data_IF_757876853708
#
_entry.id   IF_757876853708
#
_cell.length_a   1.000
_cell.length_b   1.000
_cell.length_c   1.000
_cell.angle_alpha   90.00
_cell.angle_beta   90.00
_cell.angle_gamma   90.00
#
_symmetry.space_group_name_H-M   'P 1'
#
loop_
_entity.id
_entity.type
_entity.pdbx_description
1 polymer ?
#
# COMPACT_ATOMS: atom_id res chain seq x y z
N UNK A 1 2.45 2.28 31.64
CA UNK A 1 3.18 3.68 31.31
C UNK A 1 2.49 4.30 32.70
N UNK A 2 1.56 4.07 33.49
CA UNK A 2 1.39 4.90 34.82
C UNK A 2 2.04 4.59 35.77
N UNK A 3 2.40 3.19 35.90
CA UNK A 3 3.91 2.47 36.77
C UNK A 3 4.76 3.69 36.68
N UNK A 4 5.14 4.43 36.08
CA UNK A 4 6.24 4.59 35.76
C UNK A 4 7.01 3.88 35.00
N UNK A 5 6.71 2.69 34.15
CA UNK A 5 7.28 1.89 33.15
C UNK A 5 7.66 2.39 31.73
N UNK A 6 8.44 2.76 31.10
CA UNK A 6 8.72 2.85 29.58
C UNK A 6 7.53 1.74 28.64
N UNK A 7 7.49 2.28 27.91
CA UNK A 7 6.64 1.49 26.90
C UNK A 7 7.34 1.54 25.23
N UNK A 8 8.32 0.50 25.21
CA UNK A 8 9.64 0.31 24.11
C UNK A 8 8.46 0.70 22.51
N UNK A 9 9.71 1.67 22.07
CA UNK A 9 8.51 2.46 20.76
C UNK A 9 7.93 3.07 20.88
N UNK A 10 7.09 3.57 21.81
CA UNK A 10 5.84 4.49 21.72
C UNK A 10 6.84 5.63 22.66
N UNK A 11 6.78 7.44 21.69
CA UNK A 11 7.21 7.96 22.41
C UNK A 11 6.38 8.91 23.62
N UNK A 12 6.92 9.17 24.85
CA UNK A 12 6.22 8.77 25.89
C UNK A 12 5.29 10.44 25.97
N UNK A 13 5.16 11.40 25.15
CA UNK A 13 3.71 12.26 24.83
C UNK A 13 2.64 11.91 24.10
N UNK A 14 2.80 10.57 23.83
CA UNK A 14 1.95 9.43 23.21
C UNK A 14 0.79 9.30 23.51
N UNK A 15 1.26 9.02 25.31
CA UNK A 15 0.69 8.19 26.26
C UNK A 15 -0.37 8.29 27.04
N UNK A 16 -0.88 9.69 27.07
CA UNK A 16 -2.14 10.13 27.46
C UNK A 16 -3.53 10.17 26.02
N UNK A 17 -2.37 9.57 24.90
CA UNK A 17 -3.58 9.67 23.75
C UNK A 17 -4.68 8.18 24.24
N UNK A 18 -4.00 7.29 24.97
CA UNK A 18 -4.42 5.87 25.08
C UNK A 18 -5.25 5.64 26.71
N UNK A 19 -6.18 5.19 26.16
CA UNK A 19 -7.18 4.79 28.12
C UNK A 19 -6.25 3.98 28.76
N UNK A 20 -6.66 3.93 29.82
CA UNK A 20 -6.00 2.70 30.52
C UNK A 20 -6.94 1.91 30.86
N UNK A 21 -8.19 1.93 30.23
CA UNK A 21 -8.99 0.20 30.18
C UNK A 21 -9.49 0.29 29.33
N UNK A 22 -9.76 -1.48 28.96
CA UNK A 22 -9.82 -2.04 28.27
C UNK A 22 -11.75 -2.46 28.01
N UNK A 23 -12.32 -2.00 27.40
CA UNK A 23 -13.95 -3.22 27.37
C UNK A 23 -14.56 -3.67 26.69
N UNK A 24 -15.27 -4.76 26.84
CA UNK A 24 -15.64 -5.99 26.01
C UNK A 24 -16.43 -5.47 24.82
N UNK A 25 -16.16 -5.66 23.32
CA UNK A 25 -16.82 -5.36 22.33
C UNK A 25 -17.22 -6.93 21.60
N UNK A 26 -17.99 -6.51 20.48
CA UNK A 26 -17.74 -7.90 19.26
C UNK A 26 -17.06 -8.47 18.64
N UNK A 27 -15.30 -7.65 18.45
CA UNK A 27 -13.96 -8.61 18.32
C UNK A 27 -13.16 -8.52 19.59
N UNK A 28 -14.29 -8.89 20.93
CA UNK A 28 -13.13 -9.17 22.31
C UNK A 28 -12.59 -7.70 22.93
N UNK A 29 -11.92 -7.86 23.80
CA UNK A 29 -11.56 -6.85 24.70
C UNK A 29 -11.01 -5.20 23.46
N UNK A 30 -11.27 -4.34 23.66
CA UNK A 30 -10.90 -3.39 23.20
C UNK A 30 -11.00 -1.78 24.11
N UNK A 31 -9.65 -0.79 23.89
CA UNK A 31 -9.45 0.37 24.50
C UNK A 31 -10.47 1.15 24.98
N UNK A 32 -11.07 1.48 25.44
CA UNK A 32 -12.14 2.40 26.16
C UNK A 32 -12.33 3.82 24.95
N UNK A 33 -13.36 3.89 24.58
CA UNK A 33 -13.60 4.73 23.64
C UNK A 33 -13.11 4.24 21.86
N UNK A 34 -12.42 3.34 21.41
CA UNK A 34 -12.46 2.79 20.64
C UNK A 34 -14.18 2.15 19.96
N UNK A 35 -13.82 2.35 18.63
CA UNK A 35 -15.20 1.70 18.04
C UNK A 35 -14.93 0.85 16.99
N UNK A 36 -15.94 -0.31 17.26
CA UNK A 36 -16.08 -1.27 16.50
C UNK A 36 -16.71 -0.89 15.03
N UNK A 37 -16.05 -1.13 14.25
CA UNK A 37 -16.95 -0.64 12.62
C UNK A 37 -16.74 -1.49 11.45
N UNK A 38 -16.55 -1.04 10.34
CA UNK A 38 -16.57 -2.06 9.13
C UNK A 38 -15.72 -1.24 8.25
N UNK A 39 -14.97 -1.74 7.31
CA UNK A 39 -14.35 -1.16 6.21
C UNK A 39 -14.91 -0.22 5.66
N UNK A 40 -16.57 -0.66 5.38
CA UNK A 40 -17.69 0.08 4.52
C UNK A 40 -17.59 1.31 5.01
N UNK A 41 -17.94 1.33 6.70
CA UNK A 41 -18.04 2.43 7.21
C UNK A 41 -17.32 3.68 7.44
N UNK A 42 -15.75 3.48 7.28
CA UNK A 42 -15.04 4.13 6.60
C UNK A 42 -14.18 4.51 5.60
N UNK A 43 -15.31 3.86 4.72
CA UNK A 43 -14.93 3.98 3.22
C UNK A 43 -16.19 4.67 2.66
N UNK A 44 -15.62 5.46 1.40
CA UNK A 44 -16.42 5.94 0.39
C UNK A 44 -16.96 4.30 -0.56
N UNK A 45 -17.83 4.34 -1.14
CA UNK A 45 -18.80 3.51 -2.44
C UNK A 45 -17.39 2.46 -2.74
N UNK A 46 -16.82 1.11 -2.66
CA UNK A 46 -16.07 0.86 -3.25
C UNK A 46 -16.17 0.73 -5.08
N UNK A 47 -14.83 0.57 -5.30
CA UNK A 47 -15.54 0.73 -7.00
C UNK A 47 -14.11 -0.70 -7.31
N UNK A 48 -14.68 -1.35 -8.52
CA UNK A 48 -14.44 -2.72 -9.42
C UNK A 48 -13.19 -2.07 -10.54
N UNK A 49 -11.96 -2.41 -10.21
CA UNK A 49 -11.11 -1.81 -11.60
C UNK A 49 -11.60 -2.15 -12.63
N UNK A 50 -10.36 -1.22 -13.87
CA UNK A 50 -10.75 -1.22 -15.42
C UNK A 50 -10.32 -2.58 -15.74
N UNK A 51 -11.06 -3.56 -16.74
CA UNK A 51 -11.01 -4.43 -17.64
C UNK A 51 -10.08 -4.46 -18.88
N UNK A 52 -8.72 -4.57 -18.80
CA UNK A 52 -8.12 -4.18 -20.16
C UNK A 52 -6.84 -5.40 -20.62
N UNK A 53 -6.35 -5.70 -21.53
CA UNK A 53 -4.97 -6.51 -21.90
C UNK A 53 -4.00 -5.71 -21.07
N UNK A 54 -3.18 -5.76 -20.83
CA UNK A 54 -1.72 -5.91 -20.36
C UNK A 54 -0.46 -5.31 -21.33
N UNK A 55 -0.03 -4.80 -21.41
CA UNK A 55 1.14 -4.21 -22.40
C UNK A 55 2.38 -4.02 -22.11
N UNK A 56 3.21 -4.26 -22.35
CA UNK A 56 5.15 -4.06 -21.77
C UNK A 56 5.49 -3.12 -22.59
N UNK A 57 5.10 -2.87 -23.41
CA UNK A 57 4.98 -1.04 -23.99
C UNK A 57 3.91 0.00 -23.38
N UNK A 58 4.65 1.31 -23.22
CA UNK A 58 4.23 2.55 -22.65
C UNK A 58 2.98 2.56 -23.53
N UNK A 59 2.13 2.52 -23.67
CA UNK A 59 1.15 2.49 -24.57
C UNK A 59 -0.34 3.66 -23.95
N UNK A 60 0.04 3.50 -22.65
CA UNK A 60 -1.40 4.20 -21.65
C UNK A 60 -0.17 4.10 -20.55
N UNK A 61 -1.39 4.51 -19.61
CA UNK A 61 -1.24 4.38 -18.03
C UNK A 61 -0.32 3.08 -17.49
N UNK A 62 0.03 3.50 -16.37
CA UNK A 62 0.67 1.82 -15.71
C UNK A 62 -0.55 1.10 -15.70
N UNK A 63 -0.81 -0.67 -15.10
CA UNK A 63 -2.33 -1.32 -15.41
C UNK A 63 -1.75 -1.80 -13.97
N UNK A 64 -1.93 -1.73 -12.39
CA UNK A 64 -1.87 -2.59 -11.50
C UNK A 64 -2.81 -3.71 -11.30
N UNK A 65 -2.00 -4.77 -11.50
CA UNK A 65 -2.56 -5.87 -11.46
C UNK A 65 -2.45 -7.14 -10.15
N UNK A 66 -2.50 -8.10 -9.97
CA UNK A 66 -2.39 -8.88 -8.60
C UNK A 66 -1.48 -9.16 -8.27
N UNK A 67 -0.89 -9.47 -9.36
CA UNK A 67 0.71 -9.47 -9.61
C UNK A 67 1.77 -9.00 -9.13
N UNK A 68 1.53 -7.29 -9.29
CA UNK A 68 2.16 -6.39 -8.97
C UNK A 68 1.81 -6.35 -7.05
N UNK A 69 1.27 -6.88 -6.67
CA UNK A 69 0.66 -6.06 -5.20
C UNK A 69 0.94 -7.40 -4.19
N UNK A 70 1.07 -8.65 -5.10
CA UNK A 70 1.18 -9.60 -4.09
C UNK A 70 2.26 -10.42 -3.27
N UNK A 71 3.56 -9.69 -3.68
CA UNK A 71 4.87 -10.22 -3.65
C UNK A 71 5.75 -9.40 -2.89
N UNK A 72 5.48 -7.88 -2.73
CA UNK A 72 6.31 -7.03 -1.83
C UNK A 72 5.19 -5.77 -0.85
N UNK A 73 5.70 -5.19 0.24
CA UNK A 73 5.08 -4.91 0.62
C UNK A 73 4.71 -3.00 0.39
N UNK A 74 5.24 -3.05 -1.02
CA UNK A 74 5.55 -1.71 -1.67
C UNK A 74 5.23 -2.06 -3.41
N UNK A 75 4.72 -1.51 -3.90
CA UNK A 75 4.56 -1.61 -5.49
C UNK A 75 5.52 -1.20 -6.34
N UNK A 76 6.36 -2.23 -7.22
CA UNK A 76 7.67 -1.83 -7.98
C UNK A 76 7.02 -1.26 -8.97
N UNK A 77 6.62 0.15 -9.05
CA UNK A 77 6.26 0.39 -10.46
C UNK A 77 6.90 0.39 -11.60
N UNK A 78 8.56 0.07 -11.50
CA UNK A 78 9.61 -0.27 -12.97
C UNK A 78 8.35 -1.20 -13.08
N UNK A 79 8.09 -2.38 -13.00
CA UNK A 79 7.88 -3.67 -13.41
C UNK A 79 6.17 -3.66 -13.59
N UNK A 80 5.21 -2.60 -13.62
CA UNK A 80 3.88 -2.59 -13.94
C UNK A 80 3.71 -2.24 -15.08
N UNK A 81 2.67 -3.33 -15.77
CA UNK A 81 2.66 -3.10 -17.41
C UNK A 81 1.69 -1.94 -17.44
N UNK A 82 1.52 -1.94 -18.74
CA UNK A 82 0.50 -0.84 -19.21
C UNK A 82 -0.94 -0.95 -19.75
N UNK A 83 -1.49 -0.53 -20.08
CA UNK A 83 -3.15 -0.71 -20.85
C UNK A 83 -3.20 0.31 -21.57
N UNK A 84 -3.95 0.31 -22.68
CA UNK A 84 -4.74 1.59 -23.53
C UNK A 84 -6.16 1.32 -22.89
N UNK A 85 -6.18 2.97 -22.85
CA UNK A 85 -7.95 3.08 -22.05
C UNK A 85 -8.06 4.53 -22.52
N UNK A 86 -9.82 4.98 -22.82
CA UNK A 86 -9.57 6.38 -23.04
C UNK A 86 -9.77 7.47 -22.07
N UNK A 87 -9.88 8.58 -22.62
CA UNK A 87 -9.21 9.36 -21.49
C UNK A 87 -10.44 9.69 -20.32
N UNK A 88 -11.69 9.38 -20.70
CA UNK A 88 -12.95 9.09 -19.65
C UNK A 88 -12.99 8.51 -18.58
N UNK A 89 -12.69 7.06 -19.52
CA UNK A 89 -12.26 5.82 -18.13
C UNK A 89 -11.06 5.89 -18.06
N UNK A 90 -9.69 6.89 -17.99
CA UNK A 90 -8.93 7.06 -16.93
C UNK A 90 -9.07 7.86 -15.99
N UNK A 91 -10.30 8.68 -16.21
CA UNK A 91 -10.54 9.48 -14.69
C UNK A 91 -11.61 8.91 -13.86
N UNK A 92 -12.18 8.08 -14.17
CA UNK A 92 -13.00 7.02 -13.43
C UNK A 92 -11.84 6.41 -12.51
N UNK A 93 -10.79 5.62 -13.54
CA UNK A 93 -10.00 4.74 -12.95
C UNK A 93 -8.23 4.69 -12.10
N UNK A 94 -8.31 5.96 -12.40
CA UNK A 94 -6.69 7.11 -11.68
C UNK A 94 -6.61 6.57 -10.47
N UNK A 95 -5.66 5.68 -10.79
CA UNK A 95 -5.30 5.65 -9.04
C UNK A 95 -4.45 7.28 -8.28
N UNK A 96 -4.97 7.27 -7.07
CA UNK A 96 -4.53 7.90 -6.48
C UNK A 96 -4.02 7.96 -4.77
N UNK A 97 -2.51 8.76 -4.54
CA UNK A 97 -2.11 8.62 -3.16
C UNK A 97 -3.06 8.48 -1.84
N UNK A 98 -3.12 7.53 -0.81
CA UNK A 98 -4.29 7.04 -0.54
C UNK A 98 -5.38 5.85 -0.58
N UNK A 99 -5.30 5.63 -1.91
CA UNK A 99 -6.45 4.67 -2.38
C UNK A 99 -5.82 3.23 -2.21
N UNK A 100 -6.46 2.69 -1.94
CA UNK A 100 -6.62 1.12 -0.76
C UNK A 100 -7.40 0.31 -1.66
N UNK A 101 -6.51 -1.02 -2.60
CA UNK A 101 -6.44 -1.57 -3.41
C UNK A 101 -6.21 -3.25 -2.66
N UNK A 102 -7.33 -4.17 -2.74
CA UNK A 102 -7.61 -5.56 -2.33
C UNK A 102 -8.44 -6.31 -3.40
N UNK A 103 -7.35 -7.31 -3.56
CA UNK A 103 -7.39 -8.53 -4.53
C UNK A 103 -8.94 -9.69 -3.91
N UNK A 104 -9.88 -9.27 -5.57
CA UNK A 104 -10.99 -10.28 -5.06
C UNK A 104 -10.73 -11.79 -5.49
N UNK A 105 -10.15 -11.77 -6.36
CA UNK A 105 -9.67 -13.26 -7.01
C UNK A 105 -8.33 -13.54 -7.29
N UNK A 106 -7.99 -14.84 -7.31
CA UNK A 106 -6.55 -15.67 -7.61
C UNK A 106 -6.01 -15.25 -6.63
N UNK A 107 -5.64 -14.04 -5.80
CA UNK A 107 -5.05 -14.09 -4.65
C UNK A 107 -5.58 -13.40 -3.68
N UNK A 108 -6.92 -13.77 -3.37
CA UNK A 108 -8.21 -12.75 -2.64
C UNK A 108 -7.75 -12.29 -1.13
N UNK A 109 -7.59 -10.76 -0.98
CA UNK A 109 -7.06 -10.29 0.46
C UNK A 109 -6.39 -9.86 0.13
N UNK A 110 -5.08 -9.75 -0.95
CA UNK A 110 -4.03 -9.10 -0.85
C UNK A 110 -4.49 -7.33 -0.96
N UNK A 111 -3.81 -6.88 -0.14
CA UNK A 111 -4.31 -5.00 -0.32
C UNK A 111 -3.11 -4.64 -0.01
N UNK A 112 -2.61 -3.57 -0.91
CA UNK A 112 -1.82 -2.49 -0.67
C UNK A 112 -2.38 -0.66 -0.57
N UNK A 113 -1.67 -0.28 -0.30
CA UNK A 113 -2.15 1.43 -0.16
C UNK A 113 -1.46 2.03 -1.53
N UNK A 114 -1.91 3.26 -2.25
CA UNK A 114 -1.13 3.93 -3.24
C UNK A 114 -0.47 4.95 -2.53
N UNK A 115 1.18 4.58 -2.50
CA UNK A 115 1.73 5.66 -1.59
C UNK A 115 2.36 6.98 -2.23
N UNK A 116 2.16 6.77 -3.78
CA UNK A 116 2.96 7.30 -4.96
C UNK A 116 2.19 8.15 -5.88
N UNK A 117 2.02 9.15 -6.65
CA UNK A 117 1.41 9.90 -7.56
C UNK A 117 1.92 9.24 -8.85
N UNK A 118 1.47 8.13 -9.33
CA UNK A 118 1.74 7.58 -10.50
C UNK A 118 0.70 7.57 -11.76
N UNK A 119 0.70 7.89 -13.02
CA UNK A 119 -0.23 7.67 -14.06
C UNK A 119 -0.76 6.27 -13.92
N UNK A 120 -1.70 5.70 -13.04
CA UNK A 120 -1.91 4.51 -13.42
C UNK A 120 -3.13 4.57 -13.07
N UNK A 121 -3.99 2.75 -13.71
CA UNK A 121 -5.19 2.48 -13.26
C UNK A 121 -4.73 1.12 -12.89
N UNK A 122 -6.32 1.08 -12.33
CA UNK A 122 -6.18 -0.91 -11.88
C UNK A 122 -7.15 -1.66 -12.31
N UNK A 123 -6.90 -2.89 -12.29
CA UNK A 123 -7.29 -3.83 -12.85
C UNK A 123 -8.62 -4.53 -12.45
N UNK A 124 -9.69 -5.09 -12.73
CA UNK A 124 -10.90 -5.45 -12.77
C UNK A 124 -10.86 -6.23 -11.08
N UNK A 125 -9.49 -7.18 -11.04
CA UNK A 125 -9.51 -8.39 -9.82
C UNK A 125 -8.82 -7.71 -8.76
N UNK A 126 -8.99 -5.73 -8.96
CA UNK A 126 -8.98 -5.31 -7.66
C UNK A 126 -10.30 -4.12 -7.58
N UNK A 127 -10.33 -4.06 -5.60
CA UNK A 127 -11.21 -3.52 -5.65
C UNK A 127 -11.02 -2.24 -4.96
N UNK A 128 -11.14 -0.89 -5.39
CA UNK A 128 -10.58 0.62 -4.91
C UNK A 128 -11.13 0.38 -3.38
N UNK A 129 -10.97 0.82 -2.23
CA UNK A 129 -11.63 1.68 -1.18
C UNK A 129 -10.99 2.83 -1.27
N UNK A 130 -11.85 4.22 -1.20
CA UNK A 130 -11.08 5.49 -0.48
C UNK A 130 -11.82 5.29 0.76
N UNK A 131 -10.58 5.99 1.53
CA UNK A 131 -11.10 6.28 3.14
C UNK A 131 -11.89 7.55 3.18
N UNK A 132 -12.94 8.29 4.06
CA UNK A 132 -13.42 8.88 4.26
C UNK A 132 -12.82 10.17 5.20
N UNK A 133 -11.53 9.91 5.73
CA UNK A 133 -10.76 10.55 6.71
C UNK A 133 -9.17 9.90 6.22
N UNK A 134 -8.46 10.60 5.62
CA UNK A 134 -6.64 10.37 5.23
C UNK A 134 -6.51 9.92 6.17
N UNK A 135 -6.62 10.44 7.62
CA UNK A 135 -5.65 9.87 9.12
C UNK A 135 -5.85 8.57 8.95
N UNK A 136 -6.62 7.51 8.46
CA UNK A 136 -6.89 6.54 8.94
C UNK A 136 -5.96 5.34 7.77
N UNK A 137 -5.33 6.49 7.02
CA UNK A 137 -4.62 5.50 5.55
C UNK A 137 -3.35 4.54 6.01
N UNK A 138 -2.96 5.26 6.96
CA UNK A 138 -1.50 4.00 7.47
C UNK A 138 -2.07 2.83 8.64
N UNK A 139 -3.10 3.50 9.22
CA UNK A 139 -4.07 2.37 10.04
C UNK A 139 -4.50 1.51 9.20
N UNK A 140 -5.09 1.57 7.99
CA UNK A 140 -5.81 0.24 7.40
C UNK A 140 -4.67 -0.04 6.54
N UNK A 141 -3.28 0.45 6.39
CA UNK A 141 -2.10 -0.22 5.61
C UNK A 141 -1.56 -1.24 6.65
N UNK A 142 -1.79 -1.16 7.48
CA UNK A 142 -1.23 -2.24 8.56
C UNK A 142 -2.22 -3.52 9.11
N UNK A 143 -3.58 -2.68 9.31
CA UNK A 143 -4.46 -3.93 9.31
C UNK A 143 -4.51 -4.81 8.29
N UNK A 144 -4.79 -4.41 7.18
CA UNK A 144 -3.99 -5.01 6.20
C UNK A 144 -3.18 -6.66 6.37
N UNK A 145 -2.29 -6.23 7.00
CA UNK A 145 -1.00 -7.16 6.97
C UNK A 145 -1.54 -7.63 8.51
N UNK A 146 -2.33 -8.12 9.38
CA UNK A 146 -2.93 -7.79 10.83
C UNK A 146 -3.30 -9.34 10.74
N UNK A 147 -3.15 -10.17 11.93
CA UNK A 147 -3.80 -11.41 11.67
C UNK A 147 -5.10 -11.78 11.78
N UNK A 148 -5.58 -10.53 12.33
CA UNK A 148 -7.51 -10.28 12.63
C UNK A 148 -7.69 -10.22 11.30
N UNK A 149 -7.29 -9.77 10.14
CA UNK A 149 -7.63 -9.04 8.78
C UNK A 149 -7.47 -10.75 8.22
N UNK A 150 -6.33 -11.55 7.89
CA UNK A 150 -6.19 -12.37 7.55
C UNK A 150 -7.06 -13.59 8.06
N UNK A 151 -7.68 -13.48 9.69
CA UNK A 151 -8.76 -14.34 9.40
C UNK A 151 -9.83 -14.86 9.51
N UNK A 152 -10.29 -12.93 8.80
CA UNK A 152 -11.60 -12.83 8.29
C UNK A 152 -11.31 -13.04 6.65
N UNK A 153 -10.50 -13.21 6.00
CA UNK A 153 -10.22 -13.55 4.72
C UNK A 153 -9.97 -14.88 4.60
N UNK A 154 -9.97 -15.79 5.46
CA UNK A 154 -9.68 -16.99 5.76
C UNK A 154 -10.91 -17.64 5.41
N UNK A 155 -12.07 -17.20 6.92
CA UNK A 155 -13.25 -17.65 7.24
C UNK A 155 -14.23 -17.14 6.19
N UNK A 156 -14.30 -16.35 4.91
CA UNK A 156 -14.77 -15.99 3.93
C UNK A 156 -14.22 -17.33 2.86
N UNK A 157 -13.17 -17.90 3.01
CA UNK A 157 -12.86 -18.92 1.73
C UNK A 157 -13.55 -20.49 2.22
N UNK A 158 -13.42 -20.84 3.51
CA UNK A 158 -13.89 -22.31 3.75
C UNK A 158 -15.33 -22.29 3.44
N UNK A 159 -15.01 -24.01 2.37
CA UNK A 159 -16.24 -23.86 2.08
C UNK A 159 -16.69 -23.41 0.54
N UNK A 160 -15.57 -22.88 0.12
CA UNK A 160 -15.84 -22.33 -1.69
C UNK A 160 -15.08 -23.05 -2.42
N UNK A 161 -15.00 -23.46 -3.83
CA UNK A 161 -13.87 -24.33 -4.72
C UNK A 161 -13.41 -22.73 -5.62
N UNK A 162 -14.01 -21.83 -5.48
CA UNK A 162 -13.36 -20.44 -5.90
C UNK A 162 -13.15 -19.36 -4.93
N UNK A 163 -12.31 -19.13 -3.99
CA UNK A 163 -12.01 -18.34 -3.54
C UNK A 163 -12.31 -16.68 -4.37
N UNK A 164 -13.70 -15.67 -3.66
CA UNK A 164 -14.02 -14.88 -4.31
C UNK A 164 -14.08 -13.92 -3.16
N UNK A 165 -13.50 -12.74 -3.10
CA UNK A 165 -14.24 -11.35 -2.67
C UNK A 165 -15.15 -10.67 -2.80
N UNK A 166 -16.31 -10.46 -2.86
CA UNK A 166 -16.50 -9.26 -3.80
C UNK A 166 -17.07 -7.57 -3.08
N UNK A 167 -16.87 -7.22 -2.87
CA UNK A 167 -17.08 -5.46 -2.72
C UNK A 167 -17.98 -5.52 -1.56
N UNK A 168 -19.11 -6.17 -1.30
CA UNK A 168 -19.99 -6.37 -0.51
C UNK A 168 -19.12 -7.03 0.67
N UNK A 169 -18.59 -8.07 0.43
CA UNK A 169 -17.92 -9.36 1.68
C UNK A 169 -16.92 -8.01 2.39
N UNK A 170 -15.60 -7.48 1.42
CA UNK A 170 -14.98 -6.56 1.98
C UNK A 170 -14.82 -5.34 2.75
N UNK A 171 -16.23 -4.79 2.26
CA UNK A 171 -16.85 -3.44 3.37
C UNK A 171 -17.51 -3.96 4.84
N UNK A 172 -17.79 -5.49 4.37
CA UNK A 172 -18.73 -6.14 6.39
C UNK A 172 -17.26 -6.15 6.94
N UNK A 173 -15.77 -6.45 6.67
CA UNK A 173 -14.87 -6.66 7.41
C UNK A 173 -15.08 -5.78 8.82
N UNK A 174 -15.32 -6.28 9.93
CA UNK A 174 -14.76 -5.34 11.24
C UNK A 174 -13.37 -5.20 11.47
N UNK A 175 -13.26 -4.19 12.08
CA UNK A 175 -11.97 -4.04 12.39
C UNK A 175 -12.08 -2.75 13.54
N UNK A 176 -11.48 -2.53 14.76
CA UNK A 176 -11.33 -1.53 15.58
C UNK A 176 -11.15 -0.11 14.86
N UNK A 177 -11.79 0.57 15.56
CA UNK A 177 -11.33 2.25 14.75
C UNK A 177 -11.24 2.91 15.90
N UNK A 178 -9.80 3.43 15.71
CA UNK A 178 -9.25 4.09 17.02
C UNK A 178 -9.77 5.37 16.55
N UNK A 179 -9.58 6.42 17.74
CA UNK A 179 -10.06 7.68 17.85
C UNK A 179 -9.26 8.42 16.71
N UNK A 180 -9.56 9.33 16.02
CA UNK A 180 -8.67 10.04 15.06
C UNK A 180 -7.44 10.67 15.29
N UNK A 181 -7.29 11.18 16.38
CA UNK A 181 -6.10 11.71 16.99
C UNK A 181 -5.14 10.19 17.40
N UNK A 182 -5.41 9.22 17.77
CA UNK A 182 -4.54 8.25 17.69
C UNK A 182 -4.06 7.91 16.33
N UNK A 183 -4.76 7.53 15.42
CA UNK A 183 -4.64 7.71 13.68
C UNK A 183 -3.64 8.36 13.54
N UNK A 184 -3.83 9.34 13.63
CA UNK A 184 -3.12 10.93 12.73
C UNK A 184 -1.68 10.67 13.88
N UNK A 185 -1.61 10.55 15.39
CA UNK A 185 -0.39 10.12 15.61
C UNK A 185 0.28 8.75 15.32
N UNK A 186 -0.42 8.00 15.22
CA UNK A 186 0.26 6.60 14.42
C UNK A 186 0.84 7.08 13.08
N UNK A 187 -0.11 7.07 12.12
CA UNK A 187 0.04 7.59 10.72
C UNK A 187 1.54 8.93 10.63
N UNK A 188 1.51 9.76 11.77
CA UNK A 188 3.04 10.56 11.86
C UNK A 188 4.34 9.49 12.41
N UNK A 189 4.38 8.62 13.13
CA UNK A 189 4.99 7.76 13.04
C UNK A 189 5.60 6.88 12.05
N UNK A 190 4.53 6.20 11.37
CA UNK A 190 4.40 5.46 10.06
C UNK A 190 5.51 6.23 9.39
N UNK A 191 4.58 7.03 8.62
CA UNK A 191 5.10 8.42 7.76
C UNK A 191 6.68 8.39 7.92
N UNK A 192 7.34 8.77 8.45
CA UNK A 192 8.83 8.95 8.99
C UNK A 192 9.49 7.88 8.40
N UNK A 193 9.05 6.50 9.14
CA UNK A 193 9.98 5.08 8.20
C UNK A 193 9.72 4.66 7.10
N UNK A 194 7.93 5.40 6.68
CA UNK A 194 7.89 5.16 5.22
C UNK A 194 9.05 5.93 3.87
N UNK A 195 9.00 7.09 4.10
CA UNK A 195 9.78 7.67 3.83
C UNK A 195 10.93 7.41 4.10
N UNK A 196 11.61 6.86 4.73
CA UNK A 196 13.07 6.07 4.61
C UNK A 196 12.83 5.12 4.03
N UNK A 197 11.79 4.16 3.36
CA UNK A 197 11.51 2.83 2.90
C UNK A 197 11.92 3.51 1.28
N UNK A 198 11.03 4.70 1.13
CA UNK A 198 10.77 4.71 -0.33
C UNK A 198 12.03 5.75 -0.82
N UNK A 199 12.91 6.45 -0.21
CA UNK A 199 14.15 7.34 -0.44
C UNK A 199 14.78 5.72 -0.62
N UNK A 200 15.39 4.99 0.96
CA UNK A 200 16.34 3.49 0.20
C UNK A 200 15.59 2.88 -1.12
N UNK A 201 14.39 2.93 -1.39
CA UNK A 201 14.13 1.68 -2.87
C UNK A 201 14.28 2.85 -4.05
N UNK A 202 14.12 4.32 -3.68
CA UNK A 202 14.92 5.30 -5.25
C UNK A 202 16.21 5.28 -5.09
N UNK A 203 17.07 5.36 -4.49
CA UNK A 203 18.16 5.04 -3.98
C UNK A 203 19.08 3.55 -4.73
N UNK A 204 18.50 2.36 -4.21
CA UNK A 204 18.50 1.53 -5.31
C UNK A 204 18.27 1.15 -6.92
N UNK A 205 16.90 1.92 -7.06
CA UNK A 205 16.68 1.85 -8.40
C UNK A 205 18.03 2.79 -8.98
N UNK A 206 17.95 4.25 -8.54
CA UNK A 206 19.60 4.74 -9.20
C UNK A 206 20.87 3.68 -9.21
N UNK A 207 21.04 3.28 -8.41
CA UNK A 207 22.19 2.31 -8.56
C UNK A 207 22.30 1.22 -9.24
N UNK A 208 20.74 0.60 -9.63
CA UNK A 208 20.76 -0.58 -10.74
C UNK A 208 20.75 -0.01 -12.02
N UNK A 209 20.38 1.22 -11.88
CA UNK A 209 20.28 2.27 -13.32
C UNK A 209 21.63 2.56 -13.51
N UNK A 210 22.29 2.89 -12.91
CA UNK A 210 23.98 3.18 -12.76
C UNK A 210 24.69 1.91 -13.67
N UNK A 211 24.18 0.87 -13.17
CA UNK A 211 25.12 -0.10 -13.00
C UNK A 211 25.02 -0.96 -14.76
N UNK A 212 23.55 -1.02 -14.77
CA UNK A 212 23.18 -1.72 -15.52
C UNK A 212 23.76 -0.39 -17.10
N UNK A 213 23.75 0.82 -16.85
CA UNK A 213 24.60 1.67 -17.71
C UNK A 213 26.24 1.82 -18.13
N UNK A 214 26.65 1.36 -17.17
CA UNK A 214 28.13 1.28 -17.00
C UNK A 214 28.39 -0.01 -17.30
N UNK A 215 27.88 -1.15 -16.74
CA UNK A 215 28.61 -2.73 -16.72
C UNK A 215 28.60 -2.78 -18.21
N UNK A 216 28.15 -2.95 -19.43
CA UNK A 216 28.10 -3.06 -20.45
C UNK A 216 29.44 -2.41 -21.10
N UNK A 217 29.73 -1.42 -21.14
CA UNK A 217 30.83 -0.55 -21.64
C UNK A 217 32.14 -0.47 -21.05
N UNK A 218 32.28 -1.33 -19.65
CA UNK A 218 33.29 -1.37 -18.68
C UNK A 218 33.69 -3.05 -19.35
N UNK A 219 32.57 -3.79 -19.38
CA UNK A 219 33.35 -5.06 -20.06
C UNK A 219 33.69 -5.05 -21.62
N UNK A 220 33.08 -3.84 -22.46
CA UNK A 220 33.66 -3.79 -23.62
C UNK A 220 35.26 -2.64 -24.11
N UNK A 221 35.23 -2.12 -22.59
CA UNK A 221 36.93 -1.55 -22.79
C UNK A 221 36.33 -0.20 -22.89
N UNK A 222 35.07 0.48 -23.26
CA UNK A 222 34.87 1.56 -24.15
C UNK A 222 35.35 2.91 -22.76
N UNK A 223 35.01 2.31 -21.38
CA UNK A 223 35.29 3.26 -20.62
C UNK A 223 36.14 2.26 -19.31
N UNK A 224 36.72 3.36 -18.52
CA UNK A 224 38.39 2.49 -17.61
C UNK A 224 37.20 3.48 -16.68
N UNK A 225 37.02 2.17 -15.54
CA UNK A 225 37.00 2.91 -13.63
C UNK A 225 37.58 3.82 -13.59
N UNK A 226 38.17 4.79 -13.67
CA UNK A 226 38.64 6.45 -13.42
C UNK A 226 38.03 7.34 -14.64
N UNK A 227 37.23 6.52 -15.42
CA UNK A 227 36.65 7.53 -16.24
C UNK A 227 34.96 7.60 -15.79
N UNK A 228 34.65 6.38 -15.35
CA UNK A 228 33.32 6.18 -14.48
C UNK A 228 32.73 7.73 -13.98
N UNK A 229 33.11 7.78 -12.90
CA UNK A 229 32.80 9.23 -12.40
C UNK A 229 32.54 10.47 -13.14
N UNK A 230 33.32 10.44 -14.11
CA UNK A 230 33.42 11.29 -15.59
C UNK A 230 31.78 11.34 -16.27
N UNK A 231 31.82 10.72 -16.52
CA UNK A 231 30.93 9.79 -17.33
C UNK A 231 29.57 9.63 -16.15
N UNK A 232 29.24 9.77 -15.43
CA UNK A 232 28.35 10.23 -14.45
C UNK A 232 27.64 11.53 -14.47
N UNK A 233 29.12 12.08 -13.89
CA UNK A 233 28.68 13.68 -13.66
C UNK A 233 27.73 14.42 -15.03
N UNK A 234 28.45 14.08 -15.94
CA UNK A 234 27.95 14.79 -17.73
C UNK A 234 26.75 14.18 -18.41
N UNK A 235 25.81 13.04 -17.03
CA UNK A 235 24.69 12.81 -16.95
C UNK A 235 24.17 13.18 -16.00
N UNK A 236 24.00 13.83 -15.12
CA UNK A 236 23.83 14.12 -14.22
C UNK A 236 23.15 12.90 -13.56
N UNK A 237 23.65 11.97 -13.04
CA UNK A 237 23.71 10.97 -12.48
C UNK A 237 24.49 11.07 -10.96
N UNK A 238 24.96 11.70 -10.68
CA UNK A 238 25.49 11.94 -9.47
C UNK A 238 25.66 12.97 -9.41
#
# INVERSE_FOLDING_TARGET
WRRGESLPGLPAHLYDLFPDRLVDSELGETPEGWEVGTLGKISEKPQYGYTASSREKPVGPKFLRITDINKLSWIDWSTVAYCEIEQADFEQYRLQPGDVLIARMADPGHGVVIEEQVKAVFASYLIRFRLKDQAYIRYIQYWLRSDGYWELVTLRHAGTTRASLNAQVLSSFQLIIPPKRIASAFSGIVNVLRNKVVAALNESRTHAALRDALLPKLIRGEIRVKDAERFLKERGLC
#
